data_IF_246753912464
#
_entry.id   IF_246753912464
#
_cell.length_a   1.000
_cell.length_b   1.000
_cell.length_c   1.000
_cell.angle_alpha   90.00
_cell.angle_beta   90.00
_cell.angle_gamma   90.00
#
_symmetry.space_group_name_H-M   'P 1'
#
loop_
_entity.id
_entity.type
_entity.pdbx_description
1 polymer ?
#
# COMPACT_ATOMS: atom_id res chain seq x y z
N UNK A 1 -65.40 43.08 -32.30
CA UNK A 1 -65.54 43.48 -31.19
C UNK A 1 -64.75 41.87 -30.40
N UNK A 2 -64.16 42.74 -29.30
CA UNK A 2 -63.53 41.57 -28.09
C UNK A 2 -62.45 40.39 -28.62
N UNK A 3 -61.31 40.85 -28.96
CA UNK A 3 -60.57 39.56 -28.19
C UNK A 3 -60.35 39.44 -27.08
N UNK A 4 -60.90 38.14 -26.43
CA UNK A 4 -60.20 37.55 -25.05
C UNK A 4 -59.02 36.66 -25.12
N UNK A 5 -58.24 37.12 -24.47
CA UNK A 5 -57.12 35.96 -24.08
C UNK A 5 -57.23 35.12 -23.07
N UNK A 6 -57.08 33.95 -23.00
CA UNK A 6 -57.22 33.00 -21.88
C UNK A 6 -55.95 32.33 -22.06
N UNK A 7 -54.69 33.09 -20.57
CA UNK A 7 -53.92 32.57 -20.19
C UNK A 7 -53.86 31.06 -19.47
N UNK A 8 -53.45 30.15 -20.23
CA UNK A 8 -53.84 28.90 -19.73
C UNK A 8 -52.46 28.45 -18.58
N UNK A 9 -52.36 28.79 -17.34
CA UNK A 9 -51.70 27.87 -16.58
C UNK A 9 -51.57 26.64 -16.43
N UNK A 10 -50.12 25.87 -16.84
CA UNK A 10 -50.05 24.59 -17.17
C UNK A 10 -49.14 24.20 -15.63
N UNK A 11 -50.48 24.26 -14.32
CA UNK A 11 -49.54 23.37 -13.47
C UNK A 11 -49.06 21.92 -13.51
N UNK A 12 -48.16 21.98 -13.77
CA UNK A 12 -47.54 20.43 -13.75
C UNK A 12 -46.83 19.78 -12.13
N UNK A 13 -47.88 18.70 -12.16
CA UNK A 13 -47.11 18.76 -10.75
C UNK A 13 -46.19 17.32 -11.24
N UNK A 14 -45.30 17.71 -10.98
CA UNK A 14 -44.10 16.71 -10.72
C UNK A 14 -44.04 15.56 -9.50
N UNK A 15 -44.82 14.76 -9.84
CA UNK A 15 -44.69 13.66 -9.11
C UNK A 15 -42.76 13.30 -8.56
N UNK A 16 -42.42 13.52 -7.73
CA UNK A 16 -40.73 12.72 -7.85
C UNK A 16 -40.71 12.01 -6.57
N UNK A 17 -41.78 10.95 -7.28
CA UNK A 17 -41.14 9.51 -6.50
C UNK A 17 -40.21 9.34 -6.07
N UNK A 18 -39.07 9.65 -5.11
CA UNK A 18 -37.68 9.45 -4.63
C UNK A 18 -38.13 7.64 -4.78
N UNK A 19 -38.32 6.72 -5.54
CA UNK A 19 -37.44 5.60 -5.54
C UNK A 19 -36.34 5.14 -4.94
N UNK A 20 -36.22 4.91 -3.69
CA UNK A 20 -34.55 4.68 -3.46
C UNK A 20 -35.12 2.99 -3.84
N UNK A 21 -34.17 2.68 -5.31
CA UNK A 21 -33.10 1.58 -5.86
C UNK A 21 -32.41 1.07 -4.45
N UNK A 22 -32.88 0.46 -3.35
CA UNK A 22 -31.78 -0.40 -2.96
C UNK A 22 -31.00 -1.20 -3.79
N UNK A 23 -29.66 -0.66 -4.45
CA UNK A 23 -28.71 -1.01 -4.95
C UNK A 23 -28.84 -2.64 -3.93
N UNK A 24 -28.72 -3.65 -4.66
CA UNK A 24 -28.52 -4.92 -3.82
C UNK A 24 -26.93 -5.24 -3.88
N UNK A 25 -25.80 -5.19 -3.20
CA UNK A 25 -24.70 -5.00 -2.77
C UNK A 25 -23.84 -5.88 -3.54
N UNK A 26 -23.46 -5.12 -4.58
CA UNK A 26 -22.19 -6.00 -5.37
C UNK A 26 -21.38 -7.17 -4.27
N UNK A 27 -22.07 -7.91 -4.28
CA UNK A 27 -21.10 -9.20 -3.45
C UNK A 27 -19.86 -9.67 -4.52
N UNK A 28 -18.63 -8.92 -4.26
CA UNK A 28 -17.12 -9.40 -4.81
C UNK A 28 -17.89 -10.53 -5.67
N UNK A 29 -17.55 -10.87 -7.00
CA UNK A 29 -17.56 -12.28 -7.28
C UNK A 29 -16.36 -13.21 -7.34
N UNK A 30 -15.58 -12.46 -6.61
CA UNK A 30 -14.18 -12.91 -5.95
C UNK A 30 -13.53 -12.60 -5.24
N UNK A 31 -12.73 -13.01 -4.14
CA UNK A 31 -12.16 -12.20 -3.02
C UNK A 31 -10.62 -12.64 -2.99
N UNK A 32 -10.15 -11.52 -2.92
CA UNK A 32 -8.34 -11.85 -3.01
C UNK A 32 -7.72 -11.71 -1.99
N UNK A 33 -6.85 -12.54 -1.75
CA UNK A 33 -6.72 -13.36 -0.55
C UNK A 33 -5.34 -12.73 0.21
N UNK A 34 -5.29 -12.13 0.39
CA UNK A 34 -3.32 -11.48 1.06
C UNK A 34 -3.51 -12.27 2.51
N UNK A 35 -1.81 -12.88 2.55
CA UNK A 35 -0.92 -13.66 3.36
C UNK A 35 -0.12 -13.57 3.23
N UNK A 36 0.50 -13.83 4.83
CA UNK A 36 1.83 -13.51 5.36
C UNK A 36 2.32 -13.89 4.39
N UNK A 37 3.84 -13.29 4.50
CA UNK A 37 5.02 -13.80 3.36
C UNK A 37 5.33 -15.09 3.45
N UNK A 38 5.56 -15.88 4.98
CA UNK A 38 5.92 -17.41 5.31
C UNK A 38 5.33 -18.17 4.97
N UNK A 39 3.78 -17.97 5.22
CA UNK A 39 2.32 -18.57 4.61
C UNK A 39 2.18 -18.88 3.45
N UNK A 40 2.86 -18.33 2.31
CA UNK A 40 3.59 -18.30 0.87
C UNK A 40 4.25 -20.22 0.61
N UNK A 41 3.22 -20.71 -0.40
CA UNK A 41 4.09 -21.58 -0.66
C UNK A 41 4.84 -21.05 -1.37
N UNK A 42 6.19 -21.80 -2.11
CA UNK A 42 7.28 -21.60 -3.02
C UNK A 42 6.44 -20.98 -4.83
N UNK A 43 5.84 -21.93 -4.74
CA UNK A 43 4.78 -21.68 -6.31
C UNK A 43 4.25 -20.23 -6.12
N UNK A 44 3.63 -19.71 -4.85
CA UNK A 44 2.70 -18.70 -4.85
C UNK A 44 3.58 -17.35 -4.92
N UNK A 45 4.92 -17.55 -4.21
CA UNK A 45 6.11 -16.82 -4.46
C UNK A 45 6.43 -16.45 -5.59
N UNK A 46 7.01 -17.16 -6.29
CA UNK A 46 7.40 -17.85 -7.55
C UNK A 46 6.29 -16.41 -8.39
N UNK A 47 5.08 -16.53 -8.07
CA UNK A 47 3.99 -15.18 -8.90
C UNK A 47 4.43 -14.49 -8.16
N UNK A 48 4.36 -13.79 -7.13
CA UNK A 48 4.67 -12.56 -6.46
C UNK A 48 5.79 -12.58 -7.17
N UNK A 49 7.12 -12.87 -7.20
CA UNK A 49 8.70 -12.12 -7.74
C UNK A 49 8.48 -12.11 -9.36
N UNK A 50 7.49 -12.66 -9.99
CA UNK A 50 7.39 -12.64 -11.84
C UNK A 50 6.10 -11.10 -11.67
N UNK A 51 5.27 -11.42 -10.77
CA UNK A 51 4.64 -9.72 -10.56
C UNK A 51 5.27 -8.69 -10.56
N UNK A 52 6.30 -8.62 -8.85
CA UNK A 52 7.00 -7.82 -9.49
C UNK A 52 7.52 -7.19 -9.77
N UNK A 53 8.75 -8.39 -10.88
CA UNK A 53 9.40 -7.65 -11.55
C UNK A 53 8.96 -7.31 -13.33
N UNK A 54 7.83 -7.78 -13.38
CA UNK A 54 7.00 -7.29 -14.38
C UNK A 54 6.74 -5.43 -14.09
N UNK A 55 6.26 -5.36 -12.89
CA UNK A 55 6.17 -4.15 -12.61
C UNK A 55 7.13 -3.23 -12.57
N UNK A 56 8.53 -3.64 -11.81
CA UNK A 56 9.75 -3.44 -11.94
C UNK A 56 10.11 -2.55 -13.16
N UNK A 57 10.11 -3.66 -14.28
CA UNK A 57 10.67 -3.27 -15.87
C UNK A 57 9.24 -2.21 -16.72
N UNK A 58 8.09 -2.37 -16.33
CA UNK A 58 7.54 -1.23 -16.67
C UNK A 58 7.51 0.11 -16.32
N UNK A 59 8.11 0.52 -15.32
CA UNK A 59 8.74 1.47 -14.17
C UNK A 59 6.98 2.30 -13.58
N UNK A 60 6.40 0.94 -12.89
CA UNK A 60 5.47 0.71 -12.08
C UNK A 60 6.05 1.42 -10.87
N UNK A 61 7.49 0.72 -10.35
CA UNK A 61 7.61 0.85 -8.70
C UNK A 61 7.77 2.72 -8.84
N UNK A 62 8.50 2.81 -9.95
CA UNK A 62 8.79 4.35 -10.02
C UNK A 62 7.53 5.43 -9.97
N UNK A 63 6.65 4.94 -10.61
CA UNK A 63 5.11 5.75 -10.83
C UNK A 63 4.56 5.96 -9.30
N UNK A 64 4.52 4.84 -8.72
CA UNK A 64 4.12 4.45 -7.20
C UNK A 64 4.90 5.21 -6.22
N UNK A 65 6.11 5.35 -6.44
CA UNK A 65 7.07 5.85 -5.50
C UNK A 65 7.13 7.56 -5.71
N UNK A 66 6.81 8.20 -6.97
CA UNK A 66 6.45 9.44 -7.80
C UNK A 66 5.11 9.91 -7.17
N UNK A 67 3.92 9.15 -7.24
CA UNK A 67 2.61 9.18 -6.15
C UNK A 67 3.07 9.61 -5.08
N UNK A 68 3.42 8.75 -4.55
CA UNK A 68 4.02 8.70 -2.58
C UNK A 68 4.83 9.84 -2.52
N UNK A 69 5.43 10.32 -2.83
CA UNK A 69 6.29 11.68 -2.70
C UNK A 69 5.70 12.88 -3.18
N UNK A 70 5.02 12.88 -3.82
CA UNK A 70 4.36 13.98 -4.67
C UNK A 70 2.96 14.09 -3.60
N UNK A 71 2.48 13.31 -2.92
CA UNK A 71 1.44 13.79 -2.11
C UNK A 71 1.64 13.01 -0.32
N UNK A 72 3.05 13.70 0.00
CA UNK A 72 3.51 13.11 0.99
C UNK A 72 3.07 13.90 2.11
N UNK A 73 2.96 15.39 2.07
CA UNK A 73 2.27 15.95 3.13
C UNK A 73 1.03 16.24 3.55
N UNK A 74 -0.03 15.52 2.42
CA UNK A 74 -0.94 15.03 2.81
C UNK A 74 -1.73 13.94 3.00
N UNK A 75 -0.64 13.38 3.28
CA UNK A 75 -0.91 11.50 3.57
C UNK A 75 -0.52 11.12 4.91
N UNK A 76 0.56 11.74 5.03
CA UNK A 76 1.27 11.20 6.59
C UNK A 76 0.77 12.77 7.37
N UNK A 77 0.78 11.97 8.85
CA UNK A 77 0.23 12.76 10.32
C UNK A 77 -1.00 13.80 9.98
N UNK A 78 -1.58 13.15 8.81
CA UNK A 78 -3.11 13.67 8.58
C UNK A 78 -4.19 12.30 8.88
N UNK A 79 -5.47 13.05 8.49
CA UNK A 79 -6.65 11.93 8.92
C UNK A 79 -7.04 10.88 7.48
N UNK A 80 -5.83 11.45 6.31
CA UNK A 80 -6.41 10.53 4.80
C UNK A 80 -5.21 9.39 5.30
N UNK A 81 -4.14 9.24 6.08
CA UNK A 81 -3.55 8.19 6.27
C UNK A 81 -4.02 6.46 5.40
N UNK A 82 -4.97 6.51 6.68
CA UNK A 82 -4.95 5.25 6.50
C UNK A 82 -6.06 4.89 5.28
N UNK A 83 -6.92 5.71 4.81
CA UNK A 83 -7.53 5.11 3.39
C UNK A 83 -6.99 5.80 2.12
N UNK A 84 -6.24 6.76 2.54
CA UNK A 84 -4.62 6.77 1.30
C UNK A 84 -4.26 5.62 1.06
N UNK A 85 -3.51 5.23 2.03
CA UNK A 85 -2.63 4.00 1.83
C UNK A 85 -3.65 2.83 1.62
N UNK A 86 -4.53 2.62 1.88
CA UNK A 86 -5.55 1.21 1.53
C UNK A 86 -5.63 1.40 0.58
N UNK A 87 -5.84 2.77 -0.18
CA UNK A 87 -6.27 2.67 -1.65
C UNK A 87 -5.32 2.59 -2.85
N UNK A 88 -3.87 3.49 -2.05
CA UNK A 88 -2.64 3.21 -3.35
C UNK A 88 -2.29 1.49 -3.19
N UNK A 89 -2.12 0.98 -2.02
CA UNK A 89 -1.84 -0.55 -2.27
C UNK A 89 -2.60 -1.47 -2.82
N UNK A 90 -4.42 -0.77 -2.92
CA UNK A 90 -5.31 -1.65 -3.81
C UNK A 90 -4.88 -1.61 -5.38
N UNK A 91 -4.06 -0.17 -5.92
CA UNK A 91 -4.06 0.13 -7.11
C UNK A 91 -2.52 -0.41 -7.53
N UNK A 92 -1.83 -0.64 -6.28
CA UNK A 92 -0.73 -1.25 -6.68
C UNK A 92 -1.34 -3.35 -7.00
N UNK A 93 -1.92 -3.51 -6.38
CA UNK A 93 -2.84 -4.73 -6.45
C UNK A 93 -3.32 -5.00 -7.91
N UNK A 94 -4.02 -4.20 -8.02
CA UNK A 94 -4.96 -4.06 -9.68
C UNK A 94 -4.06 -3.64 -10.71
N UNK A 95 -2.74 -2.94 -10.70
CA UNK A 95 -2.09 -3.21 -12.01
C UNK A 95 -0.87 -4.54 -11.81
N UNK A 96 -0.29 -5.12 -11.16
CA UNK A 96 -0.02 -6.00 -11.17
C UNK A 96 -0.71 -7.21 -11.32
N UNK A 97 -2.18 -7.30 -11.07
CA UNK A 97 -3.34 -8.17 -11.32
C UNK A 97 -3.60 -8.14 -13.45
N UNK A 98 -3.49 -6.48 -13.62
CA UNK A 98 -3.69 -6.40 -15.24
C UNK A 98 -2.22 -7.44 -15.73
N UNK A 99 -1.36 -7.55 -15.23
CA UNK A 99 0.11 -8.40 -15.95
C UNK A 99 -0.40 -9.96 -15.07
N UNK A 100 -0.64 -10.06 -14.00
CA UNK A 100 -0.43 -11.46 -13.54
C UNK A 100 -2.12 -11.79 -12.76
N UNK A 101 -3.15 -12.03 -13.41
CA UNK A 101 -4.38 -12.39 -12.63
C UNK A 101 -4.43 -13.21 -11.31
N UNK A 102 -3.86 -13.89 -10.87
CA UNK A 102 -3.71 -14.42 -9.81
C UNK A 102 -2.93 -13.19 -8.39
N UNK A 103 -2.56 -12.74 -8.79
CA UNK A 103 -1.35 -12.12 -7.87
C UNK A 103 -2.13 -11.32 -6.88
N UNK A 104 -1.89 -11.58 -5.84
CA UNK A 104 -2.49 -10.97 -4.12
C UNK A 104 -0.94 -10.54 -3.28
N UNK A 105 -1.19 -9.29 -3.11
CA UNK A 105 0.16 -8.61 -2.50
C UNK A 105 0.30 -9.46 -1.11
N UNK A 106 1.11 -10.19 -0.72
CA UNK A 106 1.81 -10.25 0.31
C UNK A 106 1.59 -9.41 1.47
N UNK A 107 1.16 -9.50 2.62
CA UNK A 107 1.92 -8.53 3.81
C UNK A 107 2.83 -9.42 4.67
N UNK A 108 3.55 -8.68 5.35
CA UNK A 108 4.91 -9.25 6.10
C UNK A 108 4.56 -8.77 7.75
N UNK A 109 4.53 -9.93 8.42
CA UNK A 109 4.33 -9.39 9.82
C UNK A 109 5.62 -8.55 10.68
N UNK A 110 6.04 -7.15 10.92
CA UNK A 110 7.26 -7.06 11.60
C UNK A 110 7.21 -7.83 13.17
N UNK A 111 5.99 -8.09 14.02
CA UNK A 111 5.85 -8.43 15.22
C UNK A 111 6.85 -9.45 15.23
N UNK A 112 7.21 -10.42 14.75
CA UNK A 112 7.64 -11.57 14.63
C UNK A 112 9.17 -11.73 14.73
N UNK A 113 9.68 -10.65 14.43
CA UNK A 113 11.29 -10.39 14.10
C UNK A 113 11.45 -9.21 14.70
N UNK A 114 10.94 -8.43 15.36
CA UNK A 114 11.08 -6.99 15.99
C UNK A 114 12.30 -7.20 16.61
N UNK A 115 12.53 -7.78 17.39
CA UNK A 115 13.95 -8.18 18.19
C UNK A 115 15.33 -8.17 17.41
N UNK A 116 14.93 -8.52 16.52
CA UNK A 116 16.20 -8.56 15.46
C UNK A 116 15.64 -8.46 14.19
N UNK A 117 15.70 -7.09 13.57
CA UNK A 117 14.94 -7.07 12.16
C UNK A 117 15.98 -7.61 11.23
N UNK A 118 17.16 -7.50 11.45
CA UNK A 118 18.04 -7.23 10.27
C UNK A 118 18.40 -8.95 10.39
N UNK A 119 17.87 -9.97 11.04
CA UNK A 119 18.25 -11.33 10.83
C UNK A 119 16.46 -11.69 10.69
N UNK A 120 15.41 -10.73 9.94
CA UNK A 120 14.56 -11.27 9.79
C UNK A 120 14.49 -12.45 8.47
N UNK A 121 13.48 -13.25 8.06
CA UNK A 121 13.25 -13.97 6.68
C UNK A 121 13.35 -13.10 5.30
N UNK A 122 12.42 -11.95 5.59
CA UNK A 122 12.13 -10.64 4.71
C UNK A 122 13.75 -10.30 3.98
N UNK A 123 14.83 -10.31 4.68
CA UNK A 123 15.78 -9.95 4.10
C UNK A 123 16.78 -11.07 3.71
N UNK A 124 16.27 -12.31 3.45
CA UNK A 124 17.22 -13.20 3.01
C UNK A 124 16.95 -12.92 1.59
N UNK A 125 18.06 -13.79 0.52
CA UNK A 125 17.98 -13.56 -1.34
C UNK A 125 16.77 -15.07 -1.61
N UNK A 126 15.80 -15.48 -0.78
CA UNK A 126 14.47 -16.07 -0.91
C UNK A 126 13.55 -14.86 -1.26
N UNK A 127 13.36 -14.09 0.00
CA UNK A 127 12.53 -12.69 0.00
C UNK A 127 12.87 -11.69 -0.70
N UNK A 128 13.30 -10.53 -0.35
CA UNK A 128 13.82 -9.21 -0.31
C UNK A 128 14.53 -8.43 -0.62
N UNK A 129 16.08 -9.73 -0.64
CA UNK A 129 17.43 -9.53 -0.20
C UNK A 129 17.64 -8.89 1.06
N UNK A 130 19.05 -9.01 1.24
CA UNK A 130 19.97 -8.35 1.98
C UNK A 130 19.92 -6.79 2.49
N UNK A 131 21.09 -6.82 3.48
CA UNK A 131 21.78 -5.43 3.49
C UNK A 131 22.22 -5.03 2.00
N UNK A 132 22.85 -4.14 1.83
CA UNK A 132 23.48 -3.80 0.58
C UNK A 132 25.20 -3.61 0.90
N UNK A 133 25.54 -3.79 1.65
CA UNK A 133 27.07 -3.55 2.47
C UNK A 133 27.74 -2.28 2.66
N UNK A 134 28.58 -2.20 3.25
CA UNK A 134 29.03 -1.11 4.00
C UNK A 134 29.69 -0.45 2.64
N UNK A 135 29.61 -0.59 1.72
CA UNK A 135 30.73 0.44 0.16
C UNK A 135 29.75 0.89 -0.35
N UNK A 136 28.71 0.22 -1.15
CA UNK A 136 27.50 0.47 -2.36
C UNK A 136 26.32 0.87 -1.66
N UNK A 137 26.40 -0.16 -0.67
CA UNK A 137 24.55 -0.07 -0.11
C UNK A 137 23.78 -0.84 -1.38
N UNK A 138 24.12 -1.37 -2.19
CA UNK A 138 23.29 -2.04 -2.79
C UNK A 138 22.76 -3.42 -2.66
N UNK A 139 21.32 -3.46 -3.15
CA UNK A 139 21.16 -4.59 -2.82
C UNK A 139 21.25 -5.38 -4.16
N UNK A 140 21.93 -6.90 -4.05
CA UNK A 140 22.86 -7.35 -4.81
C UNK A 140 21.88 -9.07 -4.96
N UNK A 141 21.17 -9.01 -3.94
CA UNK A 141 20.62 -10.49 -3.81
C UNK A 141 19.19 -10.39 -3.77
N UNK A 142 18.14 -11.51 -4.10
CA UNK A 142 16.64 -11.16 -4.24
C UNK A 142 16.14 -11.28 -5.38
N UNK A 143 14.63 -11.40 -5.36
CA UNK A 143 13.85 -10.66 -6.92
C UNK A 143 14.72 -9.17 -6.69
N UNK A 144 15.08 -8.32 -6.11
CA UNK A 144 14.90 -6.76 -6.06
C UNK A 144 16.67 -6.70 -6.28
N UNK A 145 17.39 -7.80 -6.74
CA UNK A 145 18.73 -7.60 -6.65
C UNK A 145 19.13 -6.63 -8.40
N UNK A 146 19.93 -5.59 -7.86
CA UNK A 146 20.80 -4.65 -9.13
C UNK A 146 19.67 -4.01 -10.09
N UNK A 147 18.35 -4.03 -9.20
CA UNK A 147 17.26 -2.94 -9.40
C UNK A 147 17.57 -1.29 -9.68
N UNK A 148 16.97 -1.24 -10.58
CA UNK A 148 17.67 0.50 -10.92
C UNK A 148 16.92 1.44 -10.52
N UNK A 149 16.38 2.24 -9.92
CA UNK A 149 15.57 3.10 -9.22
C UNK A 149 16.26 4.77 -10.37
N UNK A 150 15.20 4.67 -11.04
CA UNK A 150 15.17 5.91 -12.06
C UNK A 150 14.69 7.31 -10.75
N UNK A 151 13.41 7.12 -10.24
CA UNK A 151 12.94 8.13 -9.33
C UNK A 151 13.44 8.06 -7.60
N UNK A 152 14.02 9.45 -7.70
CA UNK A 152 14.13 11.07 -7.97
C UNK A 152 15.05 11.08 -8.83
N UNK A 153 16.40 10.04 -8.46
CA UNK A 153 17.76 10.03 -9.15
C UNK A 153 17.87 8.70 -9.44
N UNK A 154 18.68 8.45 -10.62
CA UNK A 154 19.91 7.26 -10.79
C UNK A 154 20.51 6.93 -9.89
N UNK A 155 19.83 5.39 -9.55
CA UNK A 155 20.69 4.69 -8.45
C UNK A 155 20.17 3.63 -8.58
N UNK A 156 21.36 2.29 -7.70
CA UNK A 156 21.19 1.01 -7.36
C UNK A 156 19.78 1.37 -6.36
N UNK A 157 18.64 0.38 -5.97
CA UNK A 157 18.18 0.11 -5.10
C UNK A 157 19.00 0.02 -3.35
N UNK A 158 19.17 0.84 -2.45
CA UNK A 158 20.09 0.55 -1.56
C UNK A 158 19.40 0.22 -0.21
N UNK A 159 20.29 -0.10 0.69
CA UNK A 159 19.25 -0.90 1.76
C UNK A 159 21.20 -1.02 2.93
N UNK A 160 20.62 -0.37 3.99
CA UNK A 160 21.17 -0.23 5.01
C UNK A 160 21.10 -0.80 6.04
N UNK A 161 21.24 -1.87 6.79
CA UNK A 161 20.44 -2.16 8.47
C UNK A 161 21.14 -1.80 8.98
N UNK A 162 22.38 -1.46 9.45
CA UNK A 162 23.62 0.19 10.41
C UNK A 162 23.83 0.95 10.23
N UNK A 163 23.78 2.15 10.12
CA UNK A 163 23.97 3.51 9.73
C UNK A 163 25.05 3.55 10.03
N UNK A 164 26.33 3.64 9.12
CA UNK A 164 27.63 4.13 9.11
C UNK A 164 27.77 5.13 10.41
N UNK A 165 27.07 6.23 9.90
CA UNK A 165 27.25 7.34 10.61
C UNK A 165 26.85 7.22 12.07
N UNK A 166 26.03 6.65 12.20
CA UNK A 166 25.55 6.53 13.89
C UNK A 166 25.13 4.86 13.85
N UNK A 167 25.52 3.96 14.73
CA UNK A 167 25.39 3.02 14.71
C UNK A 167 24.31 2.38 15.91
N UNK A 168 23.77 3.52 16.57
CA UNK A 168 22.92 3.75 17.31
C UNK A 168 21.26 3.58 16.17
N UNK A 169 21.34 4.50 15.30
CA UNK A 169 20.58 4.38 14.38
C UNK A 169 20.38 3.14 13.53
N UNK A 170 19.57 2.07 13.80
CA UNK A 170 19.11 0.98 13.30
C UNK A 170 18.17 0.60 12.65
N UNK A 171 17.69 -0.66 11.98
CA UNK A 171 16.72 -1.24 11.64
C UNK A 171 16.00 -1.01 12.43
N UNK A 172 15.00 -0.45 12.82
CA UNK A 172 13.98 -1.18 13.97
C UNK A 172 12.55 -1.12 13.46
N UNK A 173 11.95 -2.18 14.66
CA UNK A 173 10.38 -2.57 13.62
C UNK A 173 9.83 -2.39 15.38
N UNK A 174 8.33 -1.76 15.46
CA UNK A 174 6.94 -1.55 16.33
C UNK A 174 7.37 -3.17 17.15
N UNK A 175 7.17 -2.78 18.24
CA UNK A 175 7.03 -4.04 19.24
C UNK A 175 5.63 -4.56 19.40
N UNK A 176 4.98 -5.89 19.41
CA UNK A 176 4.47 -6.27 19.14
C UNK A 176 2.96 -5.48 20.46
N UNK A 177 3.89 -5.70 21.81
CA UNK A 177 3.22 -4.50 22.55
C UNK A 177 2.78 -3.16 22.12
N UNK A 178 3.50 -2.53 21.79
CA UNK A 178 3.13 -1.16 21.22
C UNK A 178 2.00 -1.11 20.94
N UNK A 179 2.36 -2.04 19.21
CA UNK A 179 0.96 -2.00 18.80
C UNK A 179 -0.69 -2.87 19.11
N UNK A 180 -0.46 -3.45 20.06
CA UNK A 180 -1.28 -4.22 20.79
C UNK A 180 -2.06 -3.20 21.75
N UNK A 181 -1.09 -2.33 22.29
CA UNK A 181 -1.50 -1.46 23.29
C UNK A 181 -2.23 -0.08 22.43
N UNK A 182 -1.28 0.30 21.57
CA UNK A 182 -2.04 1.34 20.56
C UNK A 182 -3.26 0.72 20.21
N UNK A 183 -4.04 -0.22 19.41
CA UNK A 183 -5.00 -0.53 18.78
C UNK A 183 -6.20 -0.86 19.97
N UNK A 184 -6.10 -1.35 21.24
CA UNK A 184 -6.84 -1.56 22.38
C UNK A 184 -7.33 -0.10 22.81
N UNK A 185 -5.83 0.77 23.18
CA UNK A 185 -6.36 2.07 23.82
C UNK A 185 -6.72 3.15 23.31
N UNK A 186 -6.88 3.37 21.99
CA UNK A 186 -7.22 4.55 21.31
C UNK A 186 -8.62 4.22 21.50
N UNK A 187 -9.13 5.39 21.49
CA UNK A 187 -10.45 5.90 21.34
C UNK A 187 -11.15 6.75 20.75
N UNK A 188 -9.68 7.37 20.12
CA UNK A 188 -10.36 8.01 18.49
C UNK A 188 -9.71 7.95 17.18
N UNK A 189 -10.14 8.16 16.07
CA UNK A 189 -9.07 7.90 15.03
C UNK A 189 -7.76 8.66 14.72
N UNK A 190 -7.23 9.84 15.62
CA UNK A 190 -6.09 10.52 15.86
C UNK A 190 -5.37 10.09 16.24
N UNK A 191 -5.46 9.46 17.26
CA UNK A 191 -4.69 8.93 18.20
C UNK A 191 -4.39 7.53 17.44
N UNK A 192 -5.31 6.59 17.71
CA UNK A 192 -4.82 5.56 16.74
C UNK A 192 -3.96 5.18 15.40
N UNK A 193 -4.22 6.44 14.20
CA UNK A 193 -2.93 6.63 13.42
C UNK A 193 -2.13 7.11 13.99
N UNK A 194 -1.75 8.23 14.64
CA UNK A 194 -0.41 8.21 15.47
C UNK A 194 0.09 7.62 15.91
N UNK A 195 -0.46 6.40 16.56
CA UNK A 195 0.18 5.56 17.28
C UNK A 195 0.90 4.45 16.34
N UNK A 196 0.22 4.08 15.23
CA UNK A 196 0.91 2.95 13.84
C UNK A 196 2.13 3.85 13.41
N UNK A 197 1.39 5.15 12.97
CA UNK A 197 2.64 5.95 11.60
C UNK A 197 3.56 6.40 12.52
N UNK A 198 3.62 6.85 13.83
CA UNK A 198 5.13 7.22 14.42
C UNK A 198 5.64 5.79 15.59
N UNK A 199 4.99 5.15 16.04
CA UNK A 199 5.37 3.71 16.86
C UNK A 199 5.30 4.01 18.20
#
# INVERSE_FOLDING_TARGET
MIFSYFILYVLGLADFGAGMYIRRQQSCSSINIRKEVRELSDTEWQEVVKAVNIMDKYGWFHWFAFTHVHFFNEIHLFPEFFPWHRRFIQEFESVAQHYCPTFALPYFDPTLDFADPAKSVLFTSKYMGGDGGSTSQCVNDGPQANWEMTYPDNHCLKREFMFSSDPSNSIFWISPEVLLSGMQTSTDYRTFQNTIELG
#
